data_IF_190825291764
#
_entry.id   IF_190825291764
#
_cell.length_a   1.000
_cell.length_b   1.000
_cell.length_c   1.000
_cell.angle_alpha   90.00
_cell.angle_beta   90.00
_cell.angle_gamma   90.00
#
_symmetry.space_group_name_H-M   'P 1'
#
loop_
_entity.id
_entity.type
_entity.pdbx_description
1 polymer ?
#
# COMPACT_ATOMS: atom_id res chain seq x y z
N UNK A 1 14.41 0.05 69.68
CA UNK A 1 12.88 -0.68 69.86
C UNK A 1 13.48 -1.15 68.19
N UNK A 2 14.00 -2.25 68.16
CA UNK A 2 13.27 -3.71 68.04
C UNK A 2 11.85 -3.67 68.01
N UNK A 3 11.86 -4.77 66.74
CA UNK A 3 12.29 -5.57 66.10
C UNK A 3 11.52 -6.24 65.19
N UNK A 4 11.84 -6.85 63.81
CA UNK A 4 11.53 -8.21 63.28
C UNK A 4 9.97 -8.46 63.26
N UNK A 5 9.01 -9.21 61.92
CA UNK A 5 9.73 -10.92 61.73
C UNK A 5 8.71 -11.34 60.60
N UNK A 6 8.92 -11.86 59.80
CA UNK A 6 8.79 -13.32 59.12
C UNK A 6 7.09 -13.71 58.52
N UNK A 7 7.67 -14.54 57.55
CA UNK A 7 6.95 -15.52 56.66
C UNK A 7 6.10 -16.44 56.89
N UNK A 8 5.49 -17.29 56.83
CA UNK A 8 5.08 -18.77 56.68
C UNK A 8 4.03 -19.21 55.84
N UNK A 9 4.36 -20.11 55.23
CA UNK A 9 3.71 -21.38 53.76
C UNK A 9 3.01 -22.17 54.71
N UNK A 10 2.03 -23.10 54.41
CA UNK A 10 1.34 -23.77 54.80
C UNK A 10 0.26 -24.96 53.40
N UNK A 11 0.60 -25.94 53.51
CA UNK A 11 0.29 -27.04 52.37
C UNK A 11 -0.54 -28.04 53.24
N UNK A 12 -1.56 -28.56 52.76
CA UNK A 12 -2.27 -29.69 53.30
C UNK A 12 -3.07 -30.33 52.24
N UNK A 13 -2.63 -31.49 52.40
CA UNK A 13 -3.45 -33.07 50.92
C UNK A 13 -3.80 -34.09 52.31
N UNK A 14 -4.70 -34.50 52.25
CA UNK A 14 -5.25 -35.93 52.02
C UNK A 14 -7.03 -36.16 51.58
N UNK A 15 -7.10 -37.44 51.11
CA UNK A 15 -6.50 -38.47 51.09
C UNK A 15 -7.46 -39.73 51.60
N UNK A 16 -8.55 -40.54 50.56
CA UNK A 16 -9.01 -41.59 51.01
C UNK A 16 -10.58 -41.55 51.03
N UNK A 17 -11.22 -42.29 50.46
CA UNK A 17 -11.04 -43.77 50.42
C UNK A 17 -12.10 -44.09 48.87
N UNK A 18 -11.50 -45.59 48.57
CA UNK A 18 -12.50 -46.76 47.57
C UNK A 18 -13.45 -46.92 47.79
N UNK A 19 -14.68 -47.58 47.27
CA UNK A 19 -15.47 -48.90 47.04
C UNK A 19 -16.17 -49.25 45.69
N UNK A 20 -16.05 -50.57 45.51
CA UNK A 20 -15.97 -51.23 44.16
C UNK A 20 -17.70 -52.05 43.74
N UNK A 21 -18.43 -51.72 42.64
CA UNK A 21 -19.05 -53.09 41.39
C UNK A 21 -19.92 -53.32 42.01
N UNK A 22 -20.95 -53.51 40.95
CA UNK A 22 -20.90 -54.10 39.83
C UNK A 22 -22.20 -53.67 39.02
N UNK A 23 -22.49 -54.15 37.74
CA UNK A 23 -23.05 -54.06 36.08
C UNK A 23 -23.80 -54.69 36.28
N UNK A 24 -24.51 -54.47 35.44
CA UNK A 24 -25.03 -55.36 33.63
C UNK A 24 -26.63 -54.62 33.35
N UNK A 25 -26.49 -54.81 31.87
CA UNK A 25 -27.12 -54.83 30.67
C UNK A 25 -28.16 -53.97 30.10
N UNK A 26 -27.71 -53.17 28.74
CA UNK A 26 -28.36 -52.96 27.29
C UNK A 26 -29.68 -52.80 27.44
N UNK A 27 -30.17 -52.41 25.86
CA UNK A 27 -29.43 -52.08 25.03
C UNK A 27 -30.48 -50.41 24.46
N UNK A 28 -30.23 -49.31 24.08
CA UNK A 28 -31.12 -48.37 22.80
C UNK A 28 -30.53 -48.00 21.47
N UNK A 29 -30.42 -48.44 20.37
CA UNK A 29 -30.42 -48.05 19.27
C UNK A 29 -31.20 -46.55 18.99
N UNK A 30 -30.61 -45.27 19.03
CA UNK A 30 -30.89 -44.58 17.40
C UNK A 30 -29.86 -43.42 16.84
N UNK A 31 -29.66 -44.11 15.89
CA UNK A 31 -29.16 -42.86 14.64
C UNK A 31 -28.22 -42.56 14.54
N UNK A 32 -27.07 -42.67 14.13
CA UNK A 32 -25.94 -41.76 13.66
C UNK A 32 -26.48 -40.78 12.36
N UNK A 33 -26.63 -39.60 12.86
CA UNK A 33 -26.23 -38.74 10.87
C UNK A 33 -25.64 -38.79 10.89
N UNK A 34 -25.22 -39.94 9.72
CA UNK A 34 -24.32 -39.40 8.64
C UNK A 34 -24.34 -37.80 8.09
N UNK A 35 -23.43 -37.02 8.48
CA UNK A 35 -23.13 -36.04 7.37
C UNK A 35 -22.22 -36.70 6.84
N UNK A 36 -22.36 -37.19 5.53
CA UNK A 36 -21.65 -37.44 4.02
C UNK A 36 -21.09 -36.03 3.93
N UNK A 37 -19.99 -35.09 4.49
CA UNK A 37 -19.00 -34.55 4.07
C UNK A 37 -18.48 -35.50 2.50
N UNK A 38 -19.08 -34.79 1.65
CA UNK A 38 -18.79 -34.99 0.11
C UNK A 38 -17.67 -34.46 0.05
N UNK A 39 -16.31 -35.02 0.25
CA UNK A 39 -14.94 -34.60 -0.32
C UNK A 39 -14.99 -34.51 -1.89
N UNK A 40 -16.19 -34.04 -2.33
CA UNK A 40 -15.76 -33.51 -4.01
C UNK A 40 -14.02 -32.84 -3.83
N UNK A 41 -13.08 -33.72 -4.69
CA UNK A 41 -11.86 -33.05 -4.84
C UNK A 41 -12.32 -31.71 -6.01
N UNK A 42 -11.90 -30.75 -5.66
CA UNK A 42 -12.05 -29.05 -6.98
C UNK A 42 -11.31 -29.75 -7.78
N UNK A 43 -12.41 -29.93 -8.48
CA UNK A 43 -12.88 -29.60 -9.92
C UNK A 43 -12.49 -28.40 -10.70
N UNK A 44 -11.78 -28.35 -11.80
CA UNK A 44 -10.97 -26.61 -12.29
C UNK A 44 -11.90 -26.95 -13.56
N UNK A 45 -12.77 -25.89 -13.17
CA UNK A 45 -13.99 -25.61 -14.47
C UNK A 45 -13.61 -24.36 -15.14
N UNK A 46 -13.87 -24.27 -17.00
CA UNK A 46 -13.67 -23.03 -17.53
C UNK A 46 -15.24 -22.32 -17.96
N UNK A 47 -15.55 -21.15 -17.60
CA UNK A 47 -16.61 -20.52 -17.91
C UNK A 47 -16.70 -19.40 -18.66
N UNK A 48 -16.71 -19.43 -19.99
CA UNK A 48 -16.88 -18.19 -20.92
C UNK A 48 -18.03 -17.57 -20.97
N UNK A 49 -17.97 -16.13 -20.60
CA UNK A 49 -19.36 -15.04 -20.47
C UNK A 49 -19.24 -14.17 -21.59
N UNK A 50 -20.11 -14.17 -22.29
CA UNK A 50 -19.97 -13.17 -23.20
C UNK A 50 -20.57 -12.04 -22.73
N UNK A 51 -19.95 -10.58 -23.10
CA UNK A 51 -20.45 -9.41 -22.88
C UNK A 51 -20.25 -7.94 -23.89
N UNK A 52 -21.44 -7.58 -23.06
CA UNK A 52 -21.32 -6.07 -24.19
C UNK A 52 -19.86 -4.96 -23.89
N UNK A 53 -19.76 -4.32 -24.87
CA UNK A 53 -18.77 -3.48 -24.85
C UNK A 53 -18.31 -2.59 -23.70
N UNK A 54 -17.40 -2.56 -22.91
CA UNK A 54 -16.99 -1.88 -21.76
C UNK A 54 -15.60 -1.14 -21.67
N UNK A 55 -15.44 -0.30 -20.64
CA UNK A 55 -14.29 0.75 -21.09
C UNK A 55 -13.97 0.93 -19.26
N UNK A 56 -14.64 0.45 -18.21
CA UNK A 56 -14.57 0.46 -17.04
C UNK A 56 -14.79 -1.12 -16.56
N UNK A 57 -13.84 -1.62 -15.00
CA UNK A 57 -14.20 -2.76 -14.95
C UNK A 57 -14.30 -2.54 -13.64
N UNK A 58 -15.42 -3.30 -12.83
CA UNK A 58 -15.44 -2.83 -11.37
C UNK A 58 -15.69 -4.43 -10.64
N UNK A 59 -14.31 -4.60 -9.83
CA UNK A 59 -14.41 -6.17 -9.36
C UNK A 59 -14.49 -5.83 -8.17
N UNK A 60 -15.12 -6.66 -7.20
CA UNK A 60 -15.56 -7.43 -6.01
C UNK A 60 -15.70 -8.64 -5.33
N UNK A 61 -14.93 -8.59 -4.24
CA UNK A 61 -14.74 -10.34 -3.44
C UNK A 61 -13.27 -10.66 -3.38
N UNK A 62 -13.43 -12.28 -3.33
CA UNK A 62 -12.06 -12.71 -3.48
C UNK A 62 -11.62 -13.28 -4.46
N UNK A 63 -11.00 -12.65 -5.47
CA UNK A 63 -11.07 -13.09 -6.89
C UNK A 63 -9.72 -13.10 -7.72
N UNK A 64 -8.98 -13.84 -8.16
CA UNK A 64 -7.60 -13.13 -9.13
C UNK A 64 -7.96 -12.53 -10.29
N UNK A 65 -7.74 -12.05 -10.67
CA UNK A 65 -7.82 -11.24 -11.80
C UNK A 65 -6.83 -11.21 -12.96
N UNK A 66 -6.77 -11.22 -14.01
CA UNK A 66 -6.05 -11.02 -15.11
C UNK A 66 -6.87 -10.37 -16.26
N UNK A 67 -6.08 -8.57 -16.66
CA UNK A 67 -6.52 -7.90 -17.39
C UNK A 67 -5.80 -7.31 -18.40
N UNK A 68 -6.45 -7.70 -19.61
CA UNK A 68 -6.24 -7.55 -21.19
C UNK A 68 -7.05 -6.47 -21.99
N UNK A 69 -6.19 -5.80 -22.77
CA UNK A 69 -6.41 -4.61 -23.25
C UNK A 69 -6.40 -5.05 -24.66
N UNK A 70 -6.91 -4.13 -25.87
CA UNK A 70 -6.43 -4.06 -26.93
C UNK A 70 -7.53 -5.25 -27.77
N UNK A 71 -8.48 -5.71 -26.97
CA UNK A 71 -9.20 -6.84 -27.94
C UNK A 71 -10.27 -6.54 -28.37
N UNK A 72 -11.04 -6.99 -29.34
CA UNK A 72 -12.33 -6.40 -30.25
C UNK A 72 -12.96 -7.28 -29.67
N UNK A 73 -13.17 -8.43 -29.20
CA UNK A 73 -13.89 -9.30 -28.38
C UNK A 73 -14.09 -9.01 -27.08
N UNK A 74 -14.79 -8.13 -26.89
CA UNK A 74 -15.41 -7.85 -25.03
C UNK A 74 -15.76 -9.47 -24.42
N UNK A 75 -14.88 -9.89 -23.37
CA UNK A 75 -15.23 -11.22 -22.64
C UNK A 75 -14.73 -11.43 -20.98
N UNK A 76 -15.45 -12.03 -20.63
CA UNK A 76 -14.93 -12.89 -19.37
C UNK A 76 -14.68 -14.09 -19.10
N UNK A 77 -13.11 -14.61 -18.83
CA UNK A 77 -13.38 -16.29 -18.73
C UNK A 77 -13.51 -16.40 -17.13
N UNK A 78 -13.91 -17.61 -16.50
CA UNK A 78 -13.70 -17.58 -15.06
C UNK A 78 -13.26 -18.96 -14.71
N UNK A 79 -12.53 -19.12 -14.08
CA UNK A 79 -11.60 -20.59 -13.42
C UNK A 79 -12.27 -20.65 -12.40
N UNK A 80 -12.18 -21.78 -12.00
CA UNK A 80 -12.71 -22.29 -10.34
C UNK A 80 -13.47 -23.31 -10.68
N UNK A 81 -13.83 -23.94 -9.25
CA UNK A 81 -14.38 -25.02 -8.65
C UNK A 81 -16.26 -24.42 -9.39
N UNK A 82 -16.77 -25.50 -9.88
CA UNK A 82 -18.53 -24.78 -10.52
C UNK A 82 -19.42 -24.71 -9.48
N UNK A 83 -19.07 -24.97 -8.20
CA UNK A 83 -19.92 -24.44 -7.21
C UNK A 83 -19.76 -22.97 -6.27
N UNK A 84 -18.46 -22.68 -6.85
CA UNK A 84 -17.69 -21.46 -6.23
C UNK A 84 -18.34 -20.48 -7.90
N UNK A 85 -18.08 -20.84 -9.20
CA UNK A 85 -18.23 -20.01 -9.90
C UNK A 85 -20.01 -19.62 -10.29
N UNK A 86 -21.13 -20.27 -10.14
CA UNK A 86 -22.36 -20.18 -9.69
C UNK A 86 -22.39 -18.71 -9.01
N UNK A 87 -21.63 -18.40 -7.84
CA UNK A 87 -21.67 -17.35 -7.12
C UNK A 87 -20.68 -16.05 -7.62
N UNK A 88 -20.53 -16.52 -8.96
CA UNK A 88 -19.65 -14.88 -9.60
C UNK A 88 -21.11 -14.52 -10.33
N UNK A 89 -21.40 -13.48 -10.07
CA UNK A 89 -22.05 -12.38 -10.90
C UNK A 89 -21.20 -11.63 -11.99
N UNK A 90 -21.72 -11.86 -13.35
CA UNK A 90 -20.90 -10.94 -14.17
C UNK A 90 -21.79 -10.28 -15.26
N UNK A 91 -21.84 -9.05 -15.37
CA UNK A 91 -23.08 -8.10 -16.04
C UNK A 91 -22.53 -6.78 -16.35
N UNK A 92 -22.46 -5.96 -17.57
CA UNK A 92 -22.26 -5.05 -17.91
C UNK A 92 -23.55 -4.10 -17.84
N UNK A 93 -23.28 -3.05 -17.40
CA UNK A 93 -23.94 -1.24 -16.98
C UNK A 93 -23.27 -0.36 -17.60
N UNK A 94 -23.77 0.56 -18.36
CA UNK A 94 -23.37 2.09 -18.33
C UNK A 94 -21.49 2.01 -18.97
N UNK A 95 -21.43 0.84 -19.68
CA UNK A 95 -20.12 0.66 -20.43
C UNK A 95 -19.10 0.12 -19.12
N UNK A 96 -19.47 0.10 -18.21
CA UNK A 96 -19.00 -0.54 -17.16
C UNK A 96 -18.95 -2.46 -16.66
N UNK A 97 -18.29 -2.91 -16.67
CA UNK A 97 -18.27 -4.36 -16.51
C UNK A 97 -18.33 -4.73 -14.86
N UNK A 98 -19.27 -5.23 -14.60
CA UNK A 98 -19.00 -5.73 -13.18
C UNK A 98 -18.51 -7.48 -12.80
N UNK A 99 -17.75 -7.55 -11.53
CA UNK A 99 -17.39 -9.14 -11.50
C UNK A 99 -17.81 -8.95 -10.19
N UNK A 100 -18.44 -9.81 -9.74
CA UNK A 100 -18.73 -9.72 -7.96
C UNK A 100 -18.77 -11.39 -7.60
N UNK A 101 -17.91 -11.58 -6.56
CA UNK A 101 -18.05 -12.61 -5.75
C UNK A 101 -19.25 -12.80 -4.40
N UNK A 102 -20.02 -13.70 -4.73
CA UNK A 102 -20.80 -13.71 -3.09
C UNK A 102 -20.21 -13.62 -2.00
N UNK A 103 -20.92 -13.29 -0.84
CA UNK A 103 -20.30 -13.25 0.19
C UNK A 103 -19.93 -14.65 1.13
N UNK A 104 -18.76 -14.73 1.62
CA UNK A 104 -18.51 -16.23 2.21
C UNK A 104 -17.43 -17.21 0.82
N UNK A 105 -18.02 -16.46 -0.40
CA UNK A 105 -16.79 -17.47 -1.41
C UNK A 105 -15.43 -17.06 -1.82
N UNK A 106 -14.57 -17.51 -2.37
CA UNK A 106 -15.06 -19.03 -2.94
C UNK A 106 -14.69 -19.83 -1.51
N UNK A 107 -15.59 -21.12 -1.73
CA UNK A 107 -15.43 -22.25 -0.45
C UNK A 107 -14.53 -23.61 -0.86
N UNK A 108 -14.82 -23.71 -2.46
CA UNK A 108 -14.04 -24.63 -2.71
C UNK A 108 -13.03 -24.66 -3.29
N UNK A 109 -12.25 -23.55 -3.83
CA UNK A 109 -11.08 -23.10 -4.23
C UNK A 109 -10.65 -21.87 -5.28
N UNK A 110 -9.75 -21.39 -5.05
CA UNK A 110 -9.47 -19.78 -5.59
C UNK A 110 -10.50 -19.81 -7.25
N UNK A 111 -10.87 -18.48 -7.12
CA UNK A 111 -11.32 -18.21 -8.69
C UNK A 111 -10.55 -16.98 -9.42
N UNK A 112 -10.25 -17.22 -10.52
CA UNK A 112 -9.80 -16.52 -11.47
C UNK A 112 -10.80 -16.26 -12.51
N UNK A 113 -11.00 -14.71 -12.81
CA UNK A 113 -11.50 -14.09 -13.68
C UNK A 113 -10.15 -13.31 -15.27
N UNK A 114 -10.17 -14.08 -16.14
CA UNK A 114 -9.62 -13.34 -17.11
C UNK A 114 -10.63 -12.07 -17.87
N UNK A 115 -10.19 -10.89 -18.10
CA UNK A 115 -11.08 -10.17 -18.52
C UNK A 115 -10.14 -9.25 -20.00
N UNK A 116 -11.00 -9.51 -21.14
CA UNK A 116 -10.80 -8.99 -22.22
C UNK A 116 -11.17 -7.91 -22.41
N UNK A 117 -10.76 -6.71 -22.36
CA UNK A 117 -11.25 -5.78 -23.00
C UNK A 117 -10.82 -4.86 -24.34
N UNK A 118 -11.34 -4.23 -24.79
CA UNK A 118 -10.51 -2.84 -26.03
C UNK A 118 -10.07 -2.01 -25.40
N UNK A 119 -10.80 -0.86 -24.63
CA UNK A 119 -10.04 0.16 -23.99
C UNK A 119 -10.34 -0.24 -22.60
N UNK A 120 -9.34 0.89 -21.61
CA UNK A 120 -9.42 0.52 -20.29
C UNK A 120 -9.30 2.38 -19.82
N UNK A 121 -10.61 2.53 -19.60
CA UNK A 121 -10.27 4.42 -18.50
C UNK A 121 -10.32 4.26 -17.58
N UNK A 122 -11.49 2.68 -16.07
CA UNK A 122 -11.26 2.69 -15.22
C UNK A 122 -11.19 1.43 -14.91
N UNK A 123 -10.30 1.26 -13.52
CA UNK A 123 -10.17 0.03 -12.80
C UNK A 123 -10.48 0.34 -11.69
N UNK A 124 -11.54 -0.62 -11.01
CA UNK A 124 -11.90 -0.43 -9.58
C UNK A 124 -11.62 -2.69 -9.15
N UNK A 125 -10.82 -2.49 -7.94
CA UNK A 125 -10.64 -3.66 -7.18
C UNK A 125 -11.23 -3.63 -6.00
N UNK A 126 -11.96 -4.09 -5.50
CA UNK A 126 -12.20 -4.51 -3.74
C UNK A 126 -12.35 -5.45 -3.40
N UNK A 127 -11.48 -5.99 -2.30
CA UNK A 127 -11.24 -7.27 -1.99
C UNK A 127 -9.85 -7.65 -1.56
N UNK A 128 -10.09 -9.66 -2.12
CA UNK A 128 -8.71 -9.74 -1.81
C UNK A 128 -8.38 -11.05 -2.96
N UNK A 129 -6.97 -10.79 -3.20
CA UNK A 129 -6.45 -11.20 -4.47
C UNK A 129 -5.45 -10.72 -5.20
N UNK A 130 -4.97 -11.65 -6.02
CA UNK A 130 -3.95 -11.04 -7.47
C UNK A 130 -4.76 -10.69 -8.44
N UNK A 131 -4.21 -9.20 -8.38
CA UNK A 131 -4.51 -8.53 -10.08
C UNK A 131 -3.61 -8.56 -10.49
N UNK A 132 -3.65 -8.87 -11.98
CA UNK A 132 -2.70 -8.98 -13.03
C UNK A 132 -2.78 -8.57 -14.30
N UNK A 133 -2.09 -7.47 -14.42
CA UNK A 133 -1.77 -6.89 -16.63
C UNK A 133 -0.71 -6.50 -16.76
N UNK A 134 -0.36 -7.32 -17.87
CA UNK A 134 1.21 -7.25 -17.59
C UNK A 134 1.72 -6.48 -19.08
N UNK A 135 0.68 -6.36 -20.18
CA UNK A 135 0.56 -5.76 -21.08
C UNK A 135 -0.28 -4.62 -21.47
N UNK A 136 -1.06 -3.54 -20.65
CA UNK A 136 -1.69 -2.87 -20.60
C UNK A 136 -1.37 -1.63 -21.76
N UNK A 137 -2.27 -1.22 -22.38
CA UNK A 137 -2.81 -0.09 -23.44
C UNK A 137 -3.60 1.57 -22.98
N UNK A 138 -3.38 2.07 -22.38
CA UNK A 138 -4.24 3.18 -21.53
C UNK A 138 -4.08 4.48 -21.89
N UNK A 139 -4.46 5.58 -22.74
CA UNK A 139 -4.60 7.08 -23.32
C UNK A 139 -5.10 7.24 -21.68
N UNK A 140 -6.09 6.87 -21.17
CA UNK A 140 -6.45 7.91 -19.78
C UNK A 140 -6.68 6.15 -18.92
N UNK A 141 -6.43 6.50 -17.61
CA UNK A 141 -6.79 5.12 -16.73
C UNK A 141 -6.79 5.88 -15.02
N UNK A 142 -7.84 5.78 -14.58
CA UNK A 142 -8.55 5.72 -13.45
C UNK A 142 -8.39 4.25 -12.34
N UNK A 143 -7.59 4.23 -11.38
CA UNK A 143 -7.34 3.01 -10.97
C UNK A 143 -7.94 3.30 -9.12
N UNK A 144 -8.93 2.63 -9.09
CA UNK A 144 -9.22 2.52 -7.49
C UNK A 144 -9.17 1.00 -6.63
N UNK A 145 -7.82 0.76 -5.84
CA UNK A 145 -7.42 -0.53 -5.60
C UNK A 145 -7.58 -0.25 -4.13
N UNK A 146 -8.36 -1.32 -3.34
CA UNK A 146 -8.88 -1.77 -2.39
C UNK A 146 -8.55 -2.93 -1.91
N UNK A 147 -7.10 -3.49 -2.34
CA UNK A 147 -6.74 -5.20 -2.15
C UNK A 147 -5.82 -5.76 -0.88
N UNK A 148 -5.84 -6.22 -0.37
CA UNK A 148 -5.15 -7.05 0.34
C UNK A 148 -4.30 -7.71 0.04
N UNK A 149 -4.12 -8.34 -1.20
CA UNK A 149 -3.60 -9.57 -2.05
C UNK A 149 -2.64 -8.03 -2.98
N UNK A 150 -2.21 -9.05 -3.72
CA UNK A 150 -1.19 -7.89 -4.55
C UNK A 150 -1.75 -7.74 -6.08
N UNK A 151 -1.52 -6.33 -6.70
CA UNK A 151 -1.55 -6.02 -7.70
C UNK A 151 -0.24 -5.49 -8.39
N UNK A 152 -0.56 -5.70 -9.83
CA UNK A 152 0.76 -5.86 -10.41
C UNK A 152 0.31 -5.53 -12.16
N UNK A 153 0.86 -4.16 -12.39
CA UNK A 153 0.16 -3.34 -13.89
C UNK A 153 0.96 -3.17 -15.02
N UNK A 154 1.23 -3.58 -15.67
CA UNK A 154 2.56 -3.18 -16.93
C UNK A 154 1.97 -2.48 -17.89
N UNK A 155 2.74 -1.78 -18.89
CA UNK A 155 2.65 -1.49 -20.32
C UNK A 155 2.33 -0.03 -20.60
N UNK A 156 1.68 0.65 -21.14
CA UNK A 156 1.79 2.10 -21.55
C UNK A 156 0.65 2.24 -20.89
N UNK A 157 0.59 3.28 -19.67
CA UNK A 157 -0.43 3.51 -18.51
C UNK A 157 -0.49 5.25 -18.30
N UNK A 158 -1.72 5.45 -18.73
CA UNK A 158 -1.56 7.16 -18.46
C UNK A 158 -2.30 7.47 -17.37
N UNK A 159 -1.84 6.90 -16.09
CA UNK A 159 -2.96 7.08 -15.06
C UNK A 159 -3.17 8.86 -14.86
N UNK A 160 -4.10 8.94 -14.04
CA UNK A 160 -4.72 10.44 -14.39
C UNK A 160 -5.27 10.38 -12.35
N UNK A 161 -5.48 9.03 -12.17
CA UNK A 161 -5.65 8.86 -10.76
C UNK A 161 -5.58 7.76 -10.18
N UNK A 162 -4.85 7.18 -9.08
CA UNK A 162 -4.43 6.63 -7.96
C UNK A 162 -4.98 6.34 -6.89
N UNK A 163 -5.99 5.81 -6.54
CA UNK A 163 -6.80 5.94 -5.09
C UNK A 163 -6.45 4.08 -4.65
N UNK A 164 -5.80 4.30 -3.56
CA UNK A 164 -5.09 2.40 -2.85
C UNK A 164 -5.84 3.06 -1.19
N UNK A 165 -5.80 1.91 -0.85
CA UNK A 165 -6.41 1.16 -0.12
C UNK A 165 -6.15 -0.19 0.48
N UNK A 166 -6.29 -0.67 1.96
CA UNK A 166 -5.68 -2.00 2.10
C UNK A 166 -4.73 -2.15 2.46
N UNK A 167 -4.39 -3.62 2.66
CA UNK A 167 -2.75 -3.76 2.64
C UNK A 167 -1.79 -4.43 2.29
N UNK A 168 -2.31 -4.42 1.19
CA UNK A 168 -1.46 -5.23 -0.36
C UNK A 168 -0.41 -4.54 -0.93
N UNK A 169 0.31 -5.20 -1.66
CA UNK A 169 1.44 -4.87 -2.63
C UNK A 169 0.54 -4.24 -3.80
N UNK A 170 1.08 -3.01 -4.81
CA UNK A 170 0.86 -2.82 -5.84
C UNK A 170 1.94 -2.07 -6.35
N UNK A 171 2.52 -2.70 -7.57
CA UNK A 171 3.53 -2.62 -8.38
C UNK A 171 2.74 -1.90 -9.94
N UNK A 172 3.37 -0.69 -10.21
CA UNK A 172 2.58 0.01 -11.36
C UNK A 172 3.81 -0.02 -12.31
N UNK A 173 3.87 -0.38 -13.76
CA UNK A 173 5.14 -0.10 -14.52
C UNK A 173 5.03 0.48 -15.69
N UNK A 174 5.02 1.38 -16.59
CA UNK A 174 5.33 2.27 -17.56
C UNK A 174 3.98 3.24 -17.45
N UNK A 175 4.48 4.33 -16.37
CA UNK A 175 3.13 5.28 -16.06
C UNK A 175 3.94 6.48 -16.92
N UNK A 176 3.01 7.03 -17.62
CA UNK A 176 3.21 8.20 -18.36
C UNK A 176 1.91 9.04 -18.50
N UNK A 177 1.82 10.41 -17.33
CA UNK A 177 0.72 11.03 -18.13
C UNK A 177 1.74 12.34 -17.26
N UNK A 178 0.70 13.32 -17.59
CA UNK A 178 0.46 14.52 -17.30
C UNK A 178 -0.06 14.90 -15.77
N UNK A 179 -0.47 14.97 -15.13
CA UNK A 179 -1.24 15.56 -13.92
C UNK A 179 -1.96 14.30 -13.21
N UNK A 180 -0.73 13.16 -12.59
CA UNK A 180 -1.49 12.44 -11.82
C UNK A 180 -1.76 12.82 -10.33
N UNK A 181 -3.03 11.99 -9.82
CA UNK A 181 -2.92 12.52 -8.14
C UNK A 181 -3.18 11.19 -7.39
N UNK A 182 -2.55 11.30 -6.07
CA UNK A 182 -2.58 9.70 -6.07
C UNK A 182 -3.24 9.98 -4.25
N UNK A 183 -3.94 9.24 -3.58
CA UNK A 183 -4.67 8.93 -2.52
C UNK A 183 -4.32 7.45 -2.27
N UNK A 184 -3.51 7.26 -0.84
CA UNK A 184 -3.26 5.98 -0.02
C UNK A 184 -3.72 6.26 1.23
N UNK A 185 -4.44 5.17 1.97
CA UNK A 185 -4.81 5.04 3.19
C UNK A 185 -5.10 3.92 3.88
N UNK A 186 -4.45 3.36 4.84
CA UNK A 186 -4.30 2.32 5.57
C UNK A 186 -2.59 2.25 5.54
N UNK A 187 -1.98 0.98 5.18
CA UNK A 187 -0.93 0.20 5.24
C UNK A 187 -0.53 -0.28 3.96
N UNK A 188 -0.33 0.04 2.58
CA UNK A 188 -0.81 -0.47 1.16
C UNK A 188 1.49 -0.41 1.25
N UNK A 189 2.01 -0.85 0.26
CA UNK A 189 3.33 -0.95 -0.08
C UNK A 189 3.24 -0.83 -1.41
N UNK A 190 3.63 0.81 -1.96
CA UNK A 190 3.32 1.03 -3.33
C UNK A 190 4.44 1.44 -4.13
N UNK A 191 5.01 0.93 -5.23
CA UNK A 191 5.60 0.91 -6.09
C UNK A 191 5.43 1.36 -7.48
N UNK A 192 5.46 2.05 -8.12
CA UNK A 192 5.43 3.15 -8.80
C UNK A 192 6.77 3.61 -9.79
N UNK A 193 6.99 2.91 -11.53
CA UNK A 193 7.86 3.45 -11.87
C UNK A 193 7.44 4.05 -13.54
N UNK A 194 7.66 5.07 -13.73
CA UNK A 194 7.27 5.62 -15.21
C UNK A 194 7.27 6.57 -14.98
N UNK A 195 7.62 8.25 -16.55
CA UNK A 195 7.52 9.31 -16.35
C UNK A 195 6.28 10.15 -16.35
N UNK A 196 6.24 10.63 -15.00
CA UNK A 196 5.13 11.69 -14.83
C UNK A 196 4.90 12.79 -14.19
N UNK A 197 4.05 13.43 -14.80
CA UNK A 197 4.08 14.60 -13.67
C UNK A 197 2.73 14.46 -12.70
N UNK A 198 3.52 14.33 -11.26
CA UNK A 198 2.56 14.46 -10.10
C UNK A 198 2.28 15.77 -9.22
N UNK A 199 0.88 16.12 -9.32
CA UNK A 199 0.33 17.25 -8.80
C UNK A 199 -0.09 16.98 -7.32
N UNK A 200 -0.50 16.06 -6.76
CA UNK A 200 -0.78 15.60 -5.28
C UNK A 200 -0.56 14.43 -4.66
N UNK A 201 -0.01 14.06 -3.60
CA UNK A 201 0.20 13.20 -3.07
C UNK A 201 -0.27 13.34 -1.72
N UNK A 202 -1.46 12.22 -1.38
CA UNK A 202 -2.36 12.20 -0.10
C UNK A 202 -2.05 11.14 0.75
N UNK A 203 -1.62 10.70 1.79
CA UNK A 203 -1.18 9.68 2.67
C UNK A 203 -1.51 9.51 3.81
N UNK A 204 -2.57 8.85 4.44
CA UNK A 204 -2.83 8.52 5.25
C UNK A 204 -2.81 7.12 6.28
N UNK A 205 -2.54 6.89 7.09
CA UNK A 205 -1.95 5.78 8.06
C UNK A 205 -0.34 5.34 7.90
N UNK A 206 0.16 3.88 7.69
CA UNK A 206 1.26 3.88 8.16
C UNK A 206 1.74 2.93 6.81
N UNK A 207 1.05 2.88 5.48
CA UNK A 207 1.77 3.03 4.09
C UNK A 207 2.83 3.34 3.61
N UNK A 208 3.67 2.46 2.55
CA UNK A 208 4.88 3.16 2.13
C UNK A 208 4.95 3.22 0.56
N UNK A 209 5.26 4.53 -0.02
CA UNK A 209 5.06 4.62 -1.30
C UNK A 209 6.15 4.83 -1.62
N UNK A 210 6.69 4.06 -3.31
CA UNK A 210 8.30 5.01 -3.87
C UNK A 210 7.61 5.04 -5.23
N UNK A 211 8.24 6.21 -5.84
CA UNK A 211 8.48 6.60 -7.16
C UNK A 211 9.66 7.27 -7.64
N UNK A 212 10.07 6.77 -8.64
CA UNK A 212 10.81 7.59 -9.06
C UNK A 212 10.29 8.25 -10.72
N UNK A 213 11.39 9.24 -10.83
CA UNK A 213 11.39 10.22 -12.02
C UNK A 213 10.01 11.01 -12.22
N UNK A 214 9.90 12.03 -11.19
CA UNK A 214 8.48 12.81 -10.94
C UNK A 214 9.15 13.95 -11.89
N UNK A 215 8.40 14.39 -13.02
CA UNK A 215 8.62 15.91 -13.36
C UNK A 215 7.55 16.46 -13.72
N UNK A 216 7.48 17.51 -12.53
CA UNK A 216 5.91 18.64 -12.18
C UNK A 216 6.25 20.00 -12.30
N UNK A 217 5.83 20.81 -12.74
CA UNK A 217 5.65 22.02 -12.52
C UNK A 217 5.29 22.24 -11.15
N UNK A 218 4.41 21.73 -10.59
CA UNK A 218 3.87 21.55 -8.78
C UNK A 218 3.53 20.58 -8.77
N UNK A 219 4.10 20.23 -7.05
CA UNK A 219 3.81 19.05 -6.40
C UNK A 219 3.40 19.94 -4.83
N UNK A 220 2.17 19.02 -4.54
CA UNK A 220 2.05 19.02 -3.36
C UNK A 220 1.95 17.56 -2.68
N UNK A 221 2.49 17.45 -1.08
CA UNK A 221 2.39 16.37 -0.57
C UNK A 221 2.14 16.27 0.60
N UNK A 222 0.89 15.86 1.23
CA UNK A 222 0.35 15.60 2.46
C UNK A 222 0.66 14.15 2.99
N UNK A 223 1.01 14.09 3.96
CA UNK A 223 0.58 12.71 4.71
C UNK A 223 0.79 12.94 6.31
N UNK A 224 -0.06 11.71 6.57
CA UNK A 224 -0.19 11.63 8.27
C UNK A 224 -0.09 10.03 8.72
N UNK A 225 0.03 9.68 9.91
CA UNK A 225 0.49 8.80 10.61
C UNK A 225 1.57 8.20 10.74
N UNK A 226 2.30 7.46 10.52
CA UNK A 226 3.38 6.85 9.66
C UNK A 226 3.57 6.27 8.59
N UNK A 227 2.99 7.33 7.71
CA UNK A 227 2.77 7.38 6.08
C UNK A 227 4.44 7.55 5.73
N UNK A 228 4.84 6.90 4.71
CA UNK A 228 6.29 7.04 3.91
C UNK A 228 6.24 7.19 2.40
N UNK A 229 6.56 8.43 2.21
CA UNK A 229 6.87 8.40 0.45
C UNK A 229 8.63 8.33 -0.02
N UNK A 230 8.96 8.37 -0.75
CA UNK A 230 10.26 7.93 -1.42
C UNK A 230 10.04 8.94 -2.80
N UNK A 231 10.35 9.95 -3.57
CA UNK A 231 10.44 10.43 -4.66
C UNK A 231 11.39 10.85 -5.04
N UNK A 232 11.78 10.38 -6.20
CA UNK A 232 12.82 11.49 -6.79
C UNK A 232 11.96 12.19 -8.42
N UNK A 233 13.13 12.87 -8.79
CA UNK A 233 13.12 13.85 -10.16
C UNK A 233 12.89 15.15 -10.07
N UNK A 234 12.65 16.07 -11.10
CA UNK A 234 12.43 17.54 -10.81
C UNK A 234 11.23 17.96 -10.47
N UNK A 235 11.52 18.91 -9.46
CA UNK A 235 9.68 20.11 -9.63
C UNK A 235 10.10 21.16 -9.52
N UNK A 236 9.31 21.99 -10.11
CA UNK A 236 9.43 23.67 -9.81
C UNK A 236 8.91 23.80 -8.39
N UNK A 237 7.94 23.72 -7.90
CA UNK A 237 7.43 24.35 -6.71
C UNK A 237 6.67 23.22 -6.01
N UNK A 238 7.35 22.56 -5.11
CA UNK A 238 7.14 21.46 -3.65
C UNK A 238 6.51 22.27 -2.31
N UNK A 239 5.60 21.73 -1.98
CA UNK A 239 5.07 21.74 -0.78
C UNK A 239 4.85 19.99 -0.29
N UNK A 240 5.09 20.44 1.24
CA UNK A 240 5.48 19.19 1.91
C UNK A 240 4.61 19.71 3.48
N UNK A 241 3.63 18.90 3.52
CA UNK A 241 3.29 18.88 5.23
C UNK A 241 3.28 17.71 5.97
N UNK A 242 3.71 17.53 6.97
CA UNK A 242 3.74 15.88 7.45
C UNK A 242 3.08 16.28 8.89
N UNK A 243 2.53 15.06 9.25
CA UNK A 243 1.91 15.07 11.10
C UNK A 243 2.23 13.48 11.23
N UNK A 244 2.52 13.70 12.79
CA UNK A 244 2.14 12.67 13.10
C UNK A 244 3.80 12.23 13.46
N UNK A 245 3.99 10.75 12.98
CA UNK A 245 5.15 10.73 12.87
C UNK A 245 5.95 9.91 11.12
N UNK A 246 5.32 10.85 10.04
CA UNK A 246 5.37 10.51 8.38
C UNK A 246 6.67 10.71 8.23
N UNK A 247 6.91 10.38 7.18
CA UNK A 247 7.88 10.65 6.87
C UNK A 247 8.19 10.73 4.81
N UNK A 248 8.83 12.17 4.54
CA UNK A 248 8.86 12.39 3.10
C UNK A 248 10.55 12.39 2.95
N UNK A 249 10.79 11.19 1.99
CA UNK A 249 12.36 10.66 1.57
C UNK A 249 12.49 11.37 0.14
N UNK A 250 12.66 13.05 -0.01
CA UNK A 250 13.13 13.97 -1.25
C UNK A 250 14.51 14.10 -1.41
N UNK A 251 15.62 13.67 -0.94
CA UNK A 251 16.91 13.93 -1.16
C UNK A 251 17.02 14.08 -2.59
N UNK A 252 16.62 12.79 -3.65
CA UNK A 252 16.69 12.79 -4.88
C UNK A 252 15.47 13.24 -5.75
N UNK A 253 14.70 14.73 -4.66
CA UNK A 253 13.78 15.17 -6.04
C UNK A 253 14.11 16.84 -5.80
N UNK A 254 14.61 17.17 -6.47
CA UNK A 254 15.25 18.63 -6.56
C UNK A 254 14.23 19.46 -7.19
N UNK A 255 14.02 20.64 -6.47
CA UNK A 255 13.17 21.52 -6.08
C UNK A 255 13.57 22.75 -6.63
N UNK A 256 12.83 23.74 -7.06
CA UNK A 256 13.39 25.34 -7.53
C UNK A 256 13.10 25.54 -5.99
N UNK A 257 11.86 25.87 -5.92
CA UNK A 257 11.17 25.93 -4.56
C UNK A 257 10.02 25.04 -3.80
N UNK A 258 10.80 25.68 -2.28
CA UNK A 258 9.65 24.46 -1.24
C UNK A 258 9.52 25.00 -0.24
N UNK A 259 8.10 24.74 -0.10
CA UNK A 259 7.42 24.81 1.24
C UNK A 259 7.04 23.70 2.26
N UNK A 260 7.89 23.57 3.17
CA UNK A 260 7.60 22.44 4.29
C UNK A 260 7.03 22.89 5.46
N UNK A 261 6.32 22.26 6.07
CA UNK A 261 5.89 22.03 7.19
C UNK A 261 5.67 20.50 7.42
N UNK A 262 6.58 20.59 9.12
CA UNK A 262 6.54 19.29 9.89
C UNK A 262 6.55 19.37 11.06
N UNK A 263 4.93 18.71 11.36
CA UNK A 263 4.82 18.88 12.97
C UNK A 263 4.73 17.49 13.57
N UNK A 264 4.82 17.37 15.17
CA UNK A 264 4.89 16.34 15.66
C UNK A 264 6.20 15.36 15.78
N UNK A 265 6.42 14.31 15.01
CA UNK A 265 7.92 13.35 14.95
C UNK A 265 7.88 13.19 13.55
N UNK A 266 7.32 13.96 12.66
CA UNK A 266 7.52 13.78 10.93
C UNK A 266 8.88 14.19 10.64
N UNK A 267 8.96 13.82 10.05
CA UNK A 267 10.84 13.57 8.96
C UNK A 267 10.09 14.30 7.61
N UNK A 268 11.06 15.30 6.89
CA UNK A 268 11.36 15.92 5.71
C UNK A 268 12.67 15.38 5.72
N UNK A 269 12.97 15.22 4.31
CA UNK A 269 14.05 14.98 3.74
C UNK A 269 14.24 16.18 2.14
N UNK A 270 14.46 17.09 2.44
CA UNK A 270 14.54 18.21 0.85
C UNK A 270 15.87 18.47 -0.12
N UNK A 271 15.24 18.45 -1.14
CA UNK A 271 17.01 18.66 -2.09
C UNK A 271 16.48 19.88 -2.60
N UNK A 272 16.57 21.87 -2.20
CA UNK A 272 16.27 22.86 -2.93
C UNK A 272 17.06 23.66 -3.63
N UNK A 273 17.44 24.03 -4.59
CA UNK A 273 18.16 24.66 -5.55
C UNK A 273 18.06 26.45 -5.22
N UNK A 274 16.33 26.86 -5.16
CA UNK A 274 16.93 28.69 -5.11
C UNK A 274 15.92 29.01 -4.03
N UNK A 275 14.97 28.82 -3.63
CA UNK A 275 14.13 29.47 -2.56
C UNK A 275 13.67 28.07 -1.24
N UNK A 276 14.20 28.58 -0.32
CA UNK A 276 13.42 27.21 0.89
C UNK A 276 12.52 28.27 1.67
N UNK A 277 11.19 27.88 1.91
CA UNK A 277 10.77 28.33 3.39
C UNK A 277 10.47 26.74 3.68
N UNK A 278 10.86 26.78 5.33
CA UNK A 278 10.73 25.78 6.30
C UNK A 278 10.14 26.22 7.62
N UNK A 279 9.00 25.54 7.90
CA UNK A 279 8.70 25.32 9.33
C UNK A 279 8.65 23.90 9.89
N UNK A 280 9.56 23.66 11.05
CA UNK A 280 9.65 22.77 11.83
C UNK A 280 9.11 23.05 13.55
N UNK A 281 8.08 22.55 13.78
CA UNK A 281 7.40 22.54 14.82
C UNK A 281 7.21 21.13 15.91
N UNK A 282 7.21 21.40 17.23
CA UNK A 282 6.66 19.72 17.70
C UNK A 282 8.55 18.96 18.05
N UNK A 283 8.69 17.95 17.60
CA UNK A 283 10.11 17.43 18.10
C UNK A 283 10.00 16.56 16.77
N UNK A 284 9.86 17.55 15.42
CA UNK A 284 9.88 17.02 13.59
C UNK A 284 11.40 17.78 13.24
N UNK A 285 11.62 16.98 12.17
CA UNK A 285 12.90 17.65 11.39
C UNK A 285 12.86 17.67 9.96
N UNK A 286 13.29 18.53 9.46
CA UNK A 286 13.72 18.65 8.41
C UNK A 286 15.52 18.47 7.72
N UNK A 287 15.49 18.36 6.99
CA UNK A 287 16.84 17.70 6.37
C UNK A 287 17.02 18.08 4.91
N UNK A 288 18.01 19.55 4.81
CA UNK A 288 18.47 19.58 3.70
C UNK A 288 19.66 19.09 2.98
N UNK A 289 19.50 18.89 1.34
CA UNK A 289 21.11 18.56 1.01
C UNK A 289 21.48 19.18 -0.10
N UNK A 290 21.05 20.69 -0.09
CA UNK A 290 21.95 21.38 -0.95
C UNK A 290 21.25 22.68 -0.77
N UNK A 291 22.31 24.31 -0.83
CA UNK A 291 22.23 24.81 -0.36
C UNK A 291 21.38 25.61 -1.21
N UNK A 292 20.24 26.37 -1.10
CA UNK A 292 19.22 27.37 -2.02
C UNK A 292 20.20 28.71 -1.37
N UNK A 293 19.43 29.52 -3.02
CA UNK A 293 20.51 30.70 -3.24
C UNK A 293 19.39 32.12 -2.17
N UNK A 294 17.94 31.60 -1.49
CA UNK A 294 17.18 32.14 -0.57
C UNK A 294 16.88 31.14 0.45
N UNK A 295 16.90 31.09 1.53
CA UNK A 295 16.15 30.30 3.32
C UNK A 295 15.22 30.85 3.94
N UNK A 296 14.63 30.81 4.44
CA UNK A 296 13.74 30.97 5.60
C UNK A 296 13.14 30.32 6.91
N UNK A 297 14.00 29.83 7.80
CA UNK A 297 13.84 28.70 8.63
C UNK A 297 13.16 29.01 9.72
N UNK A 298 11.88 28.64 9.85
CA UNK A 298 11.04 28.68 11.59
C UNK A 298 11.07 27.47 12.06
N UNK A 299 11.65 27.95 13.56
CA UNK A 299 12.09 26.56 14.27
C UNK A 299 10.75 26.78 15.51
N UNK A 300 9.93 25.94 15.62
CA UNK A 300 9.45 25.85 17.17
C UNK A 300 9.17 24.71 18.51
N UNK A 301 9.28 24.81 19.27
CA UNK A 301 9.40 23.81 20.43
C UNK A 301 10.81 23.30 20.17
N UNK A 302 10.75 21.76 19.84
CA UNK A 302 11.93 20.98 19.57
C UNK A 302 12.42 20.57 18.31
N UNK A 303 11.52 21.06 17.26
CA UNK A 303 11.90 21.56 15.98
C UNK A 303 12.80 21.88 16.08
N UNK A 304 13.43 21.01 14.41
CA UNK A 304 15.11 21.35 13.69
C UNK A 304 15.12 21.42 12.75
N UNK A 305 15.89 22.48 11.91
CA UNK A 305 15.92 22.61 9.94
C UNK A 305 17.29 22.29 10.34
N UNK A 306 18.33 20.95 9.77
CA UNK A 306 19.50 20.59 9.53
C UNK A 306 20.03 20.25 8.59
N UNK A 307 21.72 20.73 8.29
CA UNK A 307 21.95 20.97 7.07
C UNK A 307 22.50 19.11 7.01
N UNK A 308 22.50 18.18 5.97
CA UNK A 308 23.00 16.99 5.36
C UNK A 308 23.75 16.91 4.70
N UNK A 309 24.47 18.03 3.78
CA UNK A 309 25.20 17.82 3.11
C UNK A 309 26.59 17.00 3.50
N UNK A 310 27.28 16.12 2.63
CA UNK A 310 28.42 15.42 2.84
C UNK A 310 29.35 16.57 3.12
N UNK A 311 30.10 16.90 4.01
CA UNK A 311 31.32 17.16 4.19
C UNK A 311 32.59 17.59 2.99
N UNK A 312 32.85 18.71 2.09
CA UNK A 312 33.60 18.52 0.96
C UNK A 312 34.85 18.16 1.79
N UNK A 313 35.62 17.11 0.87
CA UNK A 313 37.56 16.15 1.57
C UNK A 313 37.84 17.36 1.49
N UNK A 314 37.96 18.54 1.39
CA UNK A 314 39.04 19.58 1.43
C UNK A 314 39.06 19.98 2.93
N UNK A 315 37.22 20.00 3.33
CA UNK A 315 37.57 20.75 5.04
C UNK A 315 37.72 19.45 5.99
N UNK A 316 37.72 17.97 5.32
CA UNK A 316 38.59 16.91 6.53
C UNK A 316 39.81 17.30 6.82
N UNK A 317 40.55 17.42 5.62
CA UNK A 317 41.85 17.88 5.57
C UNK A 317 42.75 18.64 6.61
N UNK A 318 41.77 19.89 7.41
CA UNK A 318 42.47 20.60 8.23
C UNK A 318 42.51 20.11 9.85
N UNK A 319 42.71 19.03 10.11
CA UNK A 319 42.79 18.04 10.71
C UNK A 319 44.39 17.55 10.61
N UNK A 320 44.93 17.66 10.00
CA UNK A 320 46.78 17.34 9.80
C UNK A 320 47.51 19.14 9.58
N UNK A 321 46.56 20.16 9.71
CA UNK A 321 47.30 21.54 9.63
C UNK A 321 47.55 21.85 10.47
N UNK A 322 47.31 21.37 11.42
CA UNK A 322 47.59 21.91 12.99
C UNK A 322 48.67 21.30 13.60
N UNK A 323 48.81 19.82 13.33
CA UNK A 323 49.81 19.15 13.24
C UNK A 323 51.05 18.57 12.83
N UNK A 324 51.20 19.70 11.96
CA UNK A 324 52.82 20.07 11.51
C UNK A 324 54.16 20.42 12.13
N UNK A 325 53.68 20.23 13.72
CA UNK A 325 54.67 21.08 14.69
C UNK A 325 54.81 20.00 15.65
N UNK A 326 55.61 18.82 15.24
CA UNK A 326 56.86 18.87 16.38
C UNK A 326 57.63 17.88 15.78
N UNK A 327 58.87 18.09 15.59
CA UNK A 327 60.26 17.89 15.19
C UNK A 327 60.65 16.58 16.27
#
# INVERSE_FOLDING_TARGET
>A
MLTRTISLISIFILLCSCAHRPAIFSPRIKKAVSKSVLTSKPVRAKQVKKVSGFNSVDVEGVIDVSLHSGYSKPQVILYGDPRDLKQVQVFVTNQRLYVKVGKGYPDCGRITAVIHGHRLYAFKYKGVGVVKGTKLNSSSLALDIDNDGSTILKGHLALTSLNISGKGSTQIHGISNRGLRINMKGKPRVQLTGQTSLTSLNLTGSGWLSLYWVNSPFLRVCAYGSAKAQLAGIVDELHVELWDSAKFKGRYLRANRTFVKTHQRSIAEISTLKKQHSLASDASDIYYYNIPTMQTNFMAFNGAVLDMREWPQHDLEEYDRYNKHIP
#
